data_IF_329234947717
#
_entry.id   IF_329234947717
#
_cell.length_a   1.000
_cell.length_b   1.000
_cell.length_c   1.000
_cell.angle_alpha   90.00
_cell.angle_beta   90.00
_cell.angle_gamma   90.00
#
_symmetry.space_group_name_H-M   'P 1'
#
loop_
_entity.id
_entity.type
_entity.pdbx_description
1 polymer ?
#
# COMPACT_ATOMS: atom_id res chain seq x y z
N UNK A 1 23.87 11.26 -10.77
CA UNK A 1 24.07 11.86 -9.65
C UNK A 1 22.81 12.01 -9.06
N UNK A 2 22.49 11.28 -7.51
CA UNK A 2 21.79 10.55 -6.69
C UNK A 2 21.19 11.42 -5.60
N UNK A 3 20.02 11.59 -5.25
CA UNK A 3 19.52 12.65 -4.33
C UNK A 3 20.36 11.52 -2.94
N UNK A 4 20.57 12.33 -1.71
CA UNK A 4 20.86 11.87 -0.89
C UNK A 4 20.15 11.24 0.25
N UNK A 5 18.60 11.98 0.40
CA UNK A 5 17.39 11.65 1.00
C UNK A 5 16.90 10.19 0.55
N UNK A 6 16.20 10.34 -0.69
CA UNK A 6 15.52 8.98 -1.32
C UNK A 6 16.35 8.10 -2.40
N UNK A 7 17.43 8.54 -2.88
CA UNK A 7 17.95 7.94 -4.15
C UNK A 7 18.22 7.78 -4.98
N UNK A 8 16.74 8.39 -5.83
CA UNK A 8 16.42 9.30 -6.99
C UNK A 8 17.47 9.47 -7.79
N UNK A 9 17.33 9.64 -9.36
CA UNK A 9 18.46 10.20 -9.77
C UNK A 9 17.94 11.77 -10.31
N UNK A 10 18.42 12.49 -9.96
CA UNK A 10 18.36 13.97 -10.27
C UNK A 10 18.02 14.54 -11.24
N UNK A 11 17.12 14.83 -11.53
CA UNK A 11 16.86 16.16 -12.69
C UNK A 11 16.40 17.52 -12.34
N UNK A 12 16.75 18.26 -13.55
CA UNK A 12 15.98 19.48 -13.70
C UNK A 12 14.63 19.79 -14.50
N UNK A 13 14.56 19.03 -15.82
CA UNK A 13 13.74 19.02 -16.40
C UNK A 13 11.99 19.28 -16.09
N UNK A 14 11.53 18.60 -15.12
CA UNK A 14 10.04 18.87 -14.71
C UNK A 14 9.91 18.93 -13.14
N UNK A 15 9.16 19.87 -12.57
CA UNK A 15 8.76 19.61 -11.09
C UNK A 15 8.18 18.50 -10.96
N UNK A 16 7.23 18.30 -11.68
CA UNK A 16 6.25 16.89 -11.59
C UNK A 16 6.72 15.61 -11.65
N UNK A 17 7.90 15.45 -12.16
CA UNK A 17 8.53 14.13 -12.23
C UNK A 17 9.74 13.71 -10.97
N UNK A 18 10.03 12.96 -10.65
CA UNK A 18 10.43 12.38 -9.50
C UNK A 18 12.25 13.01 -9.86
N UNK A 19 12.58 13.38 -8.81
CA UNK A 19 14.09 13.78 -8.42
C UNK A 19 14.18 15.21 -9.22
N UNK A 20 13.21 15.81 -9.49
CA UNK A 20 13.35 17.59 -9.84
C UNK A 20 14.29 18.01 -8.68
N UNK A 21 15.00 19.26 -9.24
CA UNK A 21 16.03 19.98 -8.02
C UNK A 21 16.35 21.14 -9.42
N UNK A 22 16.37 22.46 -8.87
CA UNK A 22 16.71 23.56 -9.13
C UNK A 22 17.68 23.67 -10.06
N UNK A 23 18.54 22.99 -9.83
CA UNK A 23 20.38 22.59 -9.93
C UNK A 23 21.07 21.49 -9.78
N UNK A 24 21.30 20.92 -11.12
CA UNK A 24 21.99 19.66 -10.43
C UNK A 24 23.20 19.47 -9.48
N UNK A 25 23.74 20.59 -9.12
CA UNK A 25 24.17 20.91 -7.92
C UNK A 25 24.01 20.62 -6.28
N UNK A 26 22.64 20.41 -6.89
CA UNK A 26 22.29 19.98 -5.12
C UNK A 26 22.60 18.60 -4.42
N UNK A 27 22.31 18.58 -3.46
CA UNK A 27 22.48 17.02 -3.05
C UNK A 27 20.93 16.23 -2.69
N UNK A 28 19.37 17.47 -2.56
CA UNK A 28 18.59 16.57 -2.84
C UNK A 28 17.58 17.25 -3.50
N UNK A 29 16.77 16.19 -3.70
CA UNK A 29 15.45 16.80 -4.45
C UNK A 29 14.80 17.56 -4.14
N UNK A 30 13.78 18.34 -5.13
CA UNK A 30 12.68 19.60 -4.01
C UNK A 30 11.79 18.49 -3.12
N UNK A 31 11.49 17.25 -3.19
CA UNK A 31 10.57 16.48 -1.78
C UNK A 31 11.13 16.59 -0.98
N UNK A 32 12.60 16.04 -0.98
CA UNK A 32 13.65 15.68 -0.24
C UNK A 32 13.74 17.07 1.16
N UNK A 33 14.03 17.98 0.43
CA UNK A 33 14.04 19.65 0.56
C UNK A 33 13.38 19.92 1.49
N UNK A 34 11.99 19.65 0.85
CA UNK A 34 10.39 20.17 1.85
C UNK A 34 10.77 19.40 3.04
N UNK A 35 10.52 17.97 2.79
CA UNK A 35 10.25 16.96 4.15
C UNK A 35 11.74 17.39 5.22
N UNK A 36 12.59 17.87 4.69
CA UNK A 36 13.72 18.01 5.93
C UNK A 36 13.51 19.40 6.50
N UNK A 37 13.00 20.27 5.70
CA UNK A 37 13.43 21.84 6.25
C UNK A 37 11.80 22.30 6.59
N UNK A 38 10.77 21.61 6.49
CA UNK A 38 9.36 22.09 6.16
C UNK A 38 8.13 20.82 7.22
N UNK A 39 9.01 19.70 7.09
CA UNK A 39 8.37 18.51 7.81
C UNK A 39 7.02 17.93 6.87
N UNK A 40 6.84 18.91 5.73
CA UNK A 40 5.54 19.10 4.64
C UNK A 40 6.19 17.55 4.03
N UNK A 41 4.83 16.25 4.09
CA UNK A 41 5.11 15.60 2.89
C UNK A 41 3.94 16.04 1.74
N UNK A 42 4.78 15.83 0.55
CA UNK A 42 4.33 16.45 -0.93
C UNK A 42 4.28 14.83 -1.41
N UNK A 43 2.52 14.72 -1.27
CA UNK A 43 1.55 13.77 -1.12
C UNK A 43 2.04 12.72 -2.74
N UNK A 44 3.02 13.08 -3.57
CA UNK A 44 3.56 12.68 -4.86
C UNK A 44 3.98 11.11 -4.14
N UNK A 45 3.58 10.11 -4.10
CA UNK A 45 3.94 8.79 -4.01
C UNK A 45 4.13 8.17 -5.37
N UNK A 46 5.75 8.25 -5.88
CA UNK A 46 5.85 7.56 -7.23
C UNK A 46 6.64 6.38 -7.40
N UNK A 47 6.17 5.77 -8.25
CA UNK A 47 6.40 4.32 -8.67
C UNK A 47 7.27 3.82 -7.82
N UNK A 48 8.75 4.19 -8.28
CA UNK A 48 9.89 3.95 -7.59
C UNK A 48 10.51 3.78 -6.65
N UNK A 49 9.29 4.33 -5.61
CA UNK A 49 9.53 3.92 -4.10
C UNK A 49 8.98 2.62 -3.89
N UNK A 50 8.28 1.98 -4.64
CA UNK A 50 7.95 0.67 -4.61
C UNK A 50 8.72 -0.41 -5.18
N UNK A 51 8.50 -1.52 -4.54
CA UNK A 51 9.27 -2.66 -5.28
C UNK A 51 9.29 -3.05 -6.47
N UNK A 52 10.25 -3.45 -7.52
CA UNK A 52 10.02 -4.68 -8.52
C UNK A 52 9.25 -5.73 -8.03
N UNK A 53 7.92 -6.04 -8.00
CA UNK A 53 7.28 -6.99 -8.27
C UNK A 53 7.00 -8.74 -9.87
N UNK A 54 7.46 -9.57 -9.60
CA UNK A 54 6.97 -10.36 -10.78
C UNK A 54 5.52 -10.17 -11.41
N UNK A 55 5.22 -10.39 -12.46
CA UNK A 55 3.59 -9.95 -13.05
C UNK A 55 3.17 -11.20 -12.79
N UNK A 56 3.55 -12.26 -11.94
CA UNK A 56 2.91 -13.34 -11.48
C UNK A 56 2.67 -13.34 -10.14
N UNK A 57 3.58 -12.37 -9.62
CA UNK A 57 3.51 -12.18 -8.53
C UNK A 57 2.49 -12.22 -7.34
N UNK A 58 1.75 -12.56 -6.51
CA UNK A 58 0.58 -12.07 -5.25
C UNK A 58 1.15 -11.19 -4.56
N UNK A 59 0.09 -9.73 -4.54
CA UNK A 59 0.56 -8.74 -3.53
C UNK A 59 -0.34 -9.24 -2.08
N UNK A 60 -0.15 -9.31 -0.98
CA UNK A 60 -0.74 -9.52 0.24
C UNK A 60 -0.51 -8.48 0.95
N UNK A 61 -1.99 -7.74 0.63
CA UNK A 61 -2.21 -6.00 1.62
C UNK A 61 -2.54 -6.29 2.91
N UNK A 62 -1.51 -6.30 3.75
CA UNK A 62 -1.83 -5.75 5.54
C UNK A 62 -2.50 -4.71 6.31
N UNK A 63 -3.73 -4.41 6.05
CA UNK A 63 -4.32 -3.35 6.89
C UNK A 63 -4.67 -4.14 8.42
N UNK A 64 -4.73 -2.93 9.45
CA UNK A 64 -4.94 -3.43 10.62
C UNK A 64 -6.26 -2.55 10.47
N UNK A 65 -7.30 -3.36 11.69
CA UNK A 65 -8.96 -3.11 11.63
C UNK A 65 -8.59 -1.45 12.01
N UNK A 66 -7.93 -1.15 13.00
CA UNK A 66 -7.69 -0.02 13.64
C UNK A 66 -7.57 1.25 12.95
N UNK A 67 -7.01 1.00 11.55
CA UNK A 67 -6.51 1.79 10.52
C UNK A 67 -7.28 1.70 9.13
N UNK A 68 -8.68 1.04 9.12
CA UNK A 68 -9.17 1.06 7.96
C UNK A 68 -9.56 2.41 7.31
N UNK A 69 -9.83 3.50 8.33
CA UNK A 69 -9.82 4.67 7.74
C UNK A 69 -8.65 5.11 6.47
N UNK A 70 -7.74 4.38 6.76
CA UNK A 70 -6.20 4.59 5.54
C UNK A 70 -6.23 3.98 4.66
N UNK A 71 -7.20 3.01 4.49
CA UNK A 71 -7.15 1.89 3.45
C UNK A 71 -7.52 2.39 2.39
N UNK A 72 -6.64 2.05 1.21
CA UNK A 72 -6.55 2.48 0.14
C UNK A 72 -6.49 3.94 -0.20
N UNK A 73 -5.22 4.85 0.66
CA UNK A 73 -4.73 6.11 0.98
C UNK A 73 -3.78 5.92 -0.15
N UNK A 74 -3.16 4.76 -0.53
CA UNK A 74 -2.74 4.57 -1.66
C UNK A 74 -3.10 3.57 -3.15
N UNK A 75 -3.79 4.33 -3.80
CA UNK A 75 -4.45 2.44 -4.51
C UNK A 75 -3.00 2.02 -5.31
N UNK A 76 -2.71 0.58 -4.74
CA UNK A 76 -1.68 0.16 -5.50
C UNK A 76 -2.02 -0.53 -6.89
N UNK A 77 -3.68 -0.02 -7.36
CA UNK A 77 -4.29 -0.87 -8.51
C UNK A 77 -3.13 0.17 -9.59
N UNK A 78 -2.90 1.76 -9.13
CA UNK A 78 -2.06 2.56 -9.93
C UNK A 78 -0.58 2.38 -10.30
N UNK A 79 -0.32 1.20 -9.23
CA UNK A 79 1.36 0.60 -9.88
C UNK A 79 1.82 -0.68 -10.32
N UNK A 80 0.44 -1.59 -10.01
CA UNK A 80 0.69 -2.78 -10.11
C UNK A 80 -0.80 -3.20 -10.61
N UNK A 81 -0.80 -4.81 -11.64
CA UNK A 81 -1.94 -5.41 -12.21
C UNK A 81 -1.67 -6.65 -11.57
N UNK A 82 -1.22 -7.09 -10.66
CA UNK A 82 -0.94 -8.10 -9.83
C UNK A 82 -2.13 -8.23 -9.43
N UNK A 83 -2.81 -9.87 -8.69
CA UNK A 83 -3.60 -10.23 -8.18
C UNK A 83 -3.25 -9.90 -6.69
N UNK A 84 -4.27 -9.49 -5.83
CA UNK A 84 -3.91 -9.05 -4.59
C UNK A 84 -4.95 -9.91 -3.93
N UNK A 85 -4.59 -9.73 -2.29
CA UNK A 85 -5.66 -10.05 -1.04
C UNK A 85 -5.48 -9.49 0.08
N UNK A 86 -6.62 -8.85 0.22
CA UNK A 86 -6.56 -7.68 1.65
C UNK A 86 -6.79 -8.69 2.60
N UNK A 87 -5.83 -8.35 3.73
CA UNK A 87 -5.50 -8.65 4.90
C UNK A 87 -5.99 -7.61 5.95
N UNK A 88 -7.26 -8.05 6.65
CA UNK A 88 -7.98 -7.01 7.96
C UNK A 88 -7.35 -7.38 9.22
N UNK A 89 -6.36 -7.23 9.90
CA UNK A 89 -5.61 -7.63 10.95
C UNK A 89 -6.66 -7.28 12.41
N UNK A 90 -5.95 -7.77 13.57
CA UNK A 90 -6.15 -7.90 14.80
C UNK A 90 -7.77 -7.66 14.86
N UNK A 91 -8.16 -8.42 14.13
CA UNK A 91 -9.44 -8.36 14.86
C UNK A 91 -10.31 -9.15 15.74
N UNK A 92 -9.00 -9.48 16.34
CA UNK A 92 -9.70 -10.13 18.08
C UNK A 92 -9.65 -9.21 18.51
N UNK A 93 -9.41 -7.78 18.88
CA UNK A 93 -9.65 -6.64 19.29
C UNK A 93 -11.30 -6.20 19.34
N UNK A 94 -11.93 -6.52 18.58
CA UNK A 94 -13.24 -6.61 18.54
C UNK A 94 -14.39 -7.58 19.45
N UNK A 95 -15.41 -7.30 19.92
CA UNK A 95 -16.04 -8.26 20.76
C UNK A 95 -16.69 -9.66 19.48
N UNK A 96 -16.50 -10.44 20.10
CA UNK A 96 -17.10 -11.91 19.53
C UNK A 96 -18.33 -11.91 18.81
N UNK A 97 -19.19 -10.68 19.67
CA UNK A 97 -20.73 -10.48 18.57
C UNK A 97 -20.60 -9.93 16.92
N UNK A 98 -19.12 -9.44 16.48
CA UNK A 98 -19.28 -9.04 15.48
C UNK A 98 -19.12 -10.28 14.58
N UNK A 99 -20.20 -9.58 13.60
CA UNK A 99 -20.21 -10.29 12.18
C UNK A 99 -18.79 -9.47 11.28
N UNK A 100 -17.81 -10.50 11.25
CA UNK A 100 -17.08 -10.30 10.48
C UNK A 100 -17.50 -10.62 8.61
N UNK A 101 -18.72 -11.00 8.00
CA UNK A 101 -18.90 -11.18 6.90
C UNK A 101 -19.73 -10.11 6.79
N UNK A 102 -20.10 -9.51 7.41
CA UNK A 102 -20.92 -8.15 7.21
C UNK A 102 -19.87 -7.00 7.61
N UNK A 103 -19.25 -6.88 8.28
CA UNK A 103 -17.91 -6.00 7.97
C UNK A 103 -16.92 -5.94 6.43
N UNK A 104 -16.50 -7.09 6.51
CA UNK A 104 -16.01 -7.13 4.96
C UNK A 104 -17.31 -7.24 3.56
N UNK A 105 -18.42 -7.45 3.90
CA UNK A 105 -19.43 -6.97 2.58
C UNK A 105 -19.61 -5.63 3.03
N UNK A 106 -19.00 -4.92 4.02
CA UNK A 106 -19.07 -3.28 3.83
C UNK A 106 -17.93 -2.58 3.39
N UNK A 107 -16.75 -3.13 3.81
CA UNK A 107 -15.64 -2.78 2.97
C UNK A 107 -15.65 -3.23 1.66
N UNK A 108 -16.24 -4.16 0.92
CA UNK A 108 -16.28 -4.41 -0.56
C UNK A 108 -17.06 -3.15 -1.08
N UNK A 109 -18.26 -3.02 -0.59
CA UNK A 109 -19.43 -2.14 -0.69
C UNK A 109 -18.41 -0.68 -1.03
N UNK A 110 -18.00 -0.11 0.21
CA UNK A 110 -17.29 0.90 -0.02
C UNK A 110 -15.85 1.45 -1.19
N UNK A 111 -15.34 0.27 -1.17
CA UNK A 111 -14.28 0.34 -1.80
C UNK A 111 -14.34 -0.71 -3.17
N UNK A 112 -15.09 -0.33 -4.01
CA UNK A 112 -15.47 -1.91 -4.84
C UNK A 112 -14.51 -1.22 -6.10
N UNK A 113 -13.70 -0.34 -6.34
CA UNK A 113 -13.28 -0.10 -7.40
C UNK A 113 -11.53 -0.03 -7.38
N UNK A 114 -11.39 0.22 -5.97
CA UNK A 114 -10.04 -0.39 -5.25
C UNK A 114 -9.70 -1.70 -5.27
N UNK A 115 -11.16 -2.53 -5.14
CA UNK A 115 -10.91 -3.88 -4.85
C UNK A 115 -10.62 -4.43 -6.03
N UNK A 116 -10.85 -3.71 -7.30
CA UNK A 116 -11.06 -4.33 -8.96
C UNK A 116 -10.03 -5.78 -9.05
N UNK A 117 -8.56 -5.38 -8.50
CA UNK A 117 -7.19 -6.65 -8.37
C UNK A 117 -7.40 -7.39 -7.11
N UNK A 118 -8.67 -7.78 -6.26
CA UNK A 118 -8.01 -8.20 -5.72
C UNK A 118 -9.45 -9.83 -5.28
N UNK A 119 -8.79 -10.36 -4.86
CA UNK A 119 -9.00 -11.60 -5.48
C UNK A 119 -10.03 -12.51 -4.25
N UNK A 120 -9.65 -11.42 -2.74
CA UNK A 120 -10.48 -11.60 -1.28
C UNK A 120 -10.15 -10.78 -0.67
N UNK A 121 -11.12 -10.51 0.32
CA UNK A 121 -10.84 -9.61 1.67
C UNK A 121 -10.70 -10.41 2.92
N UNK A 122 -9.78 -10.81 3.60
CA UNK A 122 -10.10 -11.85 4.73
C UNK A 122 -9.91 -10.88 5.96
N UNK A 123 -10.85 -11.38 6.89
CA UNK A 123 -10.50 -10.57 8.87
C UNK A 123 -9.89 -12.01 9.10
N UNK A 124 -8.35 -11.40 9.86
CA UNK A 124 -7.53 -12.34 10.23
C UNK A 124 -7.45 -11.97 12.13
N UNK A 125 -6.67 -12.98 12.98
CA UNK A 125 -6.24 -12.21 13.58
C UNK A 125 -4.73 -13.08 13.77
N UNK A 126 -3.59 -12.80 13.16
CA UNK A 126 -1.89 -13.05 12.76
C UNK A 126 -2.14 -13.26 14.70
N UNK A 127 -2.39 -12.77 15.78
CA UNK A 127 -1.72 -12.75 16.92
C UNK A 127 -2.48 -14.61 17.63
N UNK A 128 -3.54 -14.31 17.14
CA UNK A 128 -5.09 -15.90 17.32
C UNK A 128 -4.52 -16.62 16.43
N UNK A 129 -3.43 -16.67 15.30
CA UNK A 129 -4.44 -17.68 14.20
C UNK A 129 -5.61 -17.89 14.13
N UNK A 130 -6.24 -17.02 13.87
CA UNK A 130 -7.88 -17.05 12.91
C UNK A 130 -7.76 -16.51 11.79
N UNK A 131 -8.42 -17.57 10.84
CA UNK A 131 -8.19 -17.64 9.33
C UNK A 131 -6.90 -17.81 9.10
N UNK A 132 -5.69 -18.01 9.41
CA UNK A 132 -4.31 -18.36 8.75
C UNK A 132 -4.32 -19.72 7.58
N UNK A 133 -5.23 -20.59 8.09
CA UNK A 133 -5.87 -21.75 7.53
C UNK A 133 -6.25 -21.10 5.93
N UNK A 134 -7.12 -20.60 6.05
CA UNK A 134 -8.38 -19.82 4.94
C UNK A 134 -7.00 -19.01 4.10
N UNK A 135 -6.40 -18.24 5.07
CA UNK A 135 -5.33 -17.48 4.41
C UNK A 135 -4.47 -18.10 2.74
N UNK A 136 -3.94 -19.23 3.95
CA UNK A 136 -2.70 -20.09 3.17
C UNK A 136 -3.66 -20.85 1.68
N UNK A 137 -4.72 -21.45 2.02
CA UNK A 137 -5.84 -21.98 1.03
C UNK A 137 -6.03 -21.04 -0.09
N UNK A 138 -6.37 -19.53 0.15
CA UNK A 138 -6.68 -18.54 -0.64
C UNK A 138 -5.11 -18.68 -1.58
N UNK A 139 -3.94 -18.92 -1.15
CA UNK A 139 -2.84 -17.91 -1.41
C UNK A 139 -2.60 -19.53 -2.40
N UNK A 140 -2.85 -20.76 -2.43
CA UNK A 140 -2.11 -21.62 -2.41
C UNK A 140 -3.21 -21.85 -4.08
N UNK A 141 -4.62 -21.79 -3.87
CA UNK A 141 -5.54 -21.92 -4.85
C UNK A 141 -5.77 -20.96 -6.32
N UNK A 142 -4.32 -19.40 -5.93
CA UNK A 142 -4.24 -18.77 -7.05
C UNK A 142 -3.20 -18.64 -7.70
N UNK A 143 -1.88 -19.70 -6.86
CA UNK A 143 -1.06 -19.65 -7.45
C UNK A 143 -0.99 -20.84 -8.85
#
# INVERSE_FOLDING_TARGET
MRCKGCGVVLQTDSKEIEGYTPKLSNELCYRCFILKHYQEDQHHVYKSGFPKIDHDGVIIYLVSLLHLNTLFMYNLNNFYNNKMILLVNHVDLLPKTVDFDKMVNTIKKNHQRELANFLSVLPISALKGYQLEKLLNVIISNN
#
